data_IF_094940103752
#
_entry.id   IF_094940103752
#
_cell.length_a   1.000
_cell.length_b   1.000
_cell.length_c   1.000
_cell.angle_alpha   90.00
_cell.angle_beta   90.00
_cell.angle_gamma   90.00
#
_symmetry.space_group_name_H-M   'P 1'
#
loop_
_entity.id
_entity.type
_entity.pdbx_description
1 polymer ?
#
# COMPACT_ATOMS: atom_id res chain seq x y z
N UNK A 1 -4.00 -26.53 67.74
CA UNK A 1 -3.91 -25.01 66.53
C UNK A 1 -3.80 -25.39 65.60
N UNK A 2 -5.35 -25.34 65.09
CA UNK A 2 -5.70 -25.41 63.09
C UNK A 2 -5.11 -24.52 62.58
N UNK A 3 -3.99 -24.20 61.41
CA UNK A 3 -3.85 -23.35 60.59
C UNK A 3 -3.61 -23.60 59.53
N UNK A 4 -4.99 -22.91 59.15
CA UNK A 4 -6.23 -23.70 57.89
C UNK A 4 -4.98 -22.15 56.82
N UNK A 5 -4.28 -22.92 55.90
CA UNK A 5 -3.78 -22.38 54.36
C UNK A 5 -4.89 -21.94 53.46
N UNK A 6 -5.21 -20.40 53.59
CA UNK A 6 -5.87 -20.08 52.39
C UNK A 6 -5.56 -20.06 51.33
N UNK A 7 -5.49 -20.63 49.99
CA UNK A 7 -4.78 -20.84 49.40
C UNK A 7 -5.64 -20.06 48.03
N UNK A 8 -5.36 -18.72 47.68
CA UNK A 8 -5.69 -17.73 46.76
C UNK A 8 -5.47 -18.10 44.93
N UNK A 9 -6.32 -18.50 44.72
CA UNK A 9 -6.61 -19.01 43.45
C UNK A 9 -6.34 -17.53 42.49
N UNK A 10 -5.14 -17.26 41.54
CA UNK A 10 -5.19 -15.94 41.13
C UNK A 10 -6.03 -16.48 39.90
N UNK A 11 -7.34 -16.15 39.37
CA UNK A 11 -8.29 -16.01 38.38
C UNK A 11 -7.57 -15.27 37.22
N UNK A 12 -6.96 -16.07 36.23
CA UNK A 12 -6.24 -15.51 34.83
C UNK A 12 -7.49 -15.44 34.31
N UNK A 13 -7.80 -14.07 34.18
CA UNK A 13 -9.29 -13.32 33.34
C UNK A 13 -8.26 -13.56 31.90
N UNK A 14 -8.80 -14.66 31.36
CA UNK A 14 -8.30 -14.57 29.94
C UNK A 14 -9.20 -12.97 29.14
N UNK A 15 -8.10 -12.24 28.92
CA UNK A 15 -8.39 -11.31 27.50
C UNK A 15 -8.95 -11.82 26.71
N UNK A 16 -10.46 -10.77 26.27
CA UNK A 16 -11.62 -10.92 25.80
C UNK A 16 -10.47 -11.42 24.08
N UNK A 17 -11.40 -12.28 23.33
CA UNK A 17 -10.64 -12.28 22.06
C UNK A 17 -10.40 -10.65 21.15
N UNK A 18 -9.77 -10.27 20.40
CA UNK A 18 -10.42 -8.96 19.91
C UNK A 18 -11.08 -9.42 18.85
N UNK A 19 -11.07 -10.63 18.42
CA UNK A 19 -11.92 -10.92 17.19
C UNK A 19 -13.13 -11.29 17.68
N UNK A 20 -14.06 -10.70 17.10
CA UNK A 20 -16.09 -10.91 17.20
C UNK A 20 -16.28 -11.69 16.44
N UNK A 21 -16.21 -13.10 16.96
CA UNK A 21 -17.07 -14.72 16.37
C UNK A 21 -18.50 -14.19 16.16
N UNK A 22 -19.02 -13.18 16.20
CA UNK A 22 -20.68 -12.80 15.89
C UNK A 22 -20.47 -12.22 14.89
N UNK A 23 -19.64 -11.58 14.18
CA UNK A 23 -19.43 -10.62 13.29
C UNK A 23 -19.74 -11.69 11.93
N UNK A 24 -20.77 -11.35 11.10
CA UNK A 24 -20.51 -11.96 9.45
C UNK A 24 -19.72 -11.67 8.47
N UNK A 25 -18.25 -11.41 9.08
CA UNK A 25 -17.08 -11.33 8.12
C UNK A 25 -15.95 -12.14 9.10
N UNK A 26 -15.79 -13.27 8.96
CA UNK A 26 -14.89 -14.24 9.80
C UNK A 26 -13.77 -13.80 9.14
N UNK A 27 -12.43 -13.52 9.91
CA UNK A 27 -11.31 -13.26 9.69
C UNK A 27 -10.81 -14.58 9.14
N UNK A 28 -10.12 -14.16 7.12
CA UNK A 28 -9.36 -15.32 6.40
C UNK A 28 -7.97 -15.45 7.64
N UNK A 29 -7.50 -16.75 7.87
CA UNK A 29 -6.36 -17.29 8.46
C UNK A 29 -5.51 -17.92 7.64
N UNK A 30 -4.13 -17.32 7.97
CA UNK A 30 -3.55 -18.03 6.74
C UNK A 30 -2.15 -18.57 7.97
N UNK A 31 -1.42 -19.80 7.51
CA UNK A 31 0.00 -20.71 8.46
C UNK A 31 1.42 -19.98 7.60
N UNK A 32 0.83 -19.63 6.42
CA UNK A 32 2.27 -19.13 5.34
C UNK A 32 2.48 -17.71 5.41
N UNK A 33 1.45 -17.67 4.01
CA UNK A 33 1.51 -16.03 3.42
C UNK A 33 -0.09 -15.85 3.09
N UNK A 34 -0.22 -14.07 3.15
CA UNK A 34 -1.33 -13.71 3.09
C UNK A 34 -1.23 -12.49 2.08
N UNK A 35 -2.07 -12.24 0.99
CA UNK A 35 -2.08 -10.74 0.63
C UNK A 35 -3.26 -10.40 0.14
N UNK A 36 -3.56 -9.47 0.62
CA UNK A 36 -4.90 -8.53 0.90
C UNK A 36 -4.85 -7.25 -0.02
N UNK A 37 -5.22 -6.63 -0.94
CA UNK A 37 -5.46 -5.89 -1.95
C UNK A 37 -7.07 -5.53 -1.70
N UNK A 38 -7.70 -4.03 -2.26
CA UNK A 38 -8.67 -3.37 -2.96
C UNK A 38 -8.75 -4.34 -4.21
N UNK A 39 -8.66 -5.02 -4.94
CA UNK A 39 -9.25 -6.20 -5.83
C UNK A 39 -8.61 -7.61 -5.96
N UNK A 40 -9.37 -8.27 -6.27
CA UNK A 40 -9.44 -9.92 -5.64
C UNK A 40 -7.99 -9.99 -6.57
N UNK A 41 -8.39 -9.97 -8.20
CA UNK A 41 -7.54 -10.42 -9.21
C UNK A 41 -6.47 -9.96 -8.95
N UNK A 42 -6.08 -8.44 -8.08
CA UNK A 42 -4.34 -7.96 -7.97
C UNK A 42 -4.07 -9.19 -6.87
N UNK A 43 -4.67 -9.44 -5.87
CA UNK A 43 -4.57 -10.09 -4.36
C UNK A 43 -4.00 -11.62 -5.18
N UNK A 44 -4.71 -12.29 -5.88
CA UNK A 44 -3.91 -13.10 -6.79
C UNK A 44 -2.89 -13.24 -7.20
N UNK A 45 -2.65 -12.62 -7.66
CA UNK A 45 -1.09 -12.28 -8.27
C UNK A 45 0.05 -12.47 -7.27
N UNK A 46 -0.44 -11.17 -6.35
CA UNK A 46 0.04 -11.55 -5.08
C UNK A 46 0.38 -12.83 -4.41
N UNK A 47 -0.57 -13.77 -4.60
CA UNK A 47 -0.38 -14.85 -3.87
C UNK A 47 0.69 -15.60 -5.09
N UNK A 48 0.51 -15.55 -6.10
CA UNK A 48 0.89 -16.81 -7.30
C UNK A 48 2.55 -16.51 -7.49
N UNK A 49 3.08 -14.99 -6.95
CA UNK A 49 4.39 -14.48 -7.17
C UNK A 49 5.18 -15.08 -5.93
N UNK A 50 4.21 -15.24 -4.86
CA UNK A 50 4.69 -15.96 -3.76
C UNK A 50 4.83 -17.32 -4.06
N UNK A 51 4.57 -17.92 -4.64
CA UNK A 51 4.54 -19.06 -4.93
C UNK A 51 5.12 -19.81 -6.06
N UNK A 52 5.52 -18.58 -7.05
CA UNK A 52 6.89 -18.43 -7.61
C UNK A 52 8.21 -18.71 -7.07
N UNK A 53 7.94 -18.83 -5.55
CA UNK A 53 9.01 -18.10 -4.45
C UNK A 53 9.61 -17.25 -4.72
N UNK A 54 8.99 -16.08 -4.61
CA UNK A 54 9.23 -14.42 -4.49
C UNK A 54 8.84 -14.10 -3.15
N UNK A 55 8.88 -13.24 -2.68
CA UNK A 55 9.11 -12.46 -0.80
C UNK A 55 7.91 -11.76 -0.99
N UNK A 56 7.57 -11.11 -0.13
CA UNK A 56 6.62 -9.97 0.49
C UNK A 56 6.50 -8.72 -0.40
N UNK A 57 7.73 -8.59 -0.81
CA UNK A 57 8.22 -7.44 -1.45
C UNK A 57 8.03 -7.55 -2.99
N UNK A 58 8.33 -8.63 -3.31
CA UNK A 58 7.80 -9.09 -4.91
C UNK A 58 6.32 -8.78 -5.09
N UNK A 59 5.78 -9.53 -4.09
CA UNK A 59 4.39 -9.70 -4.03
C UNK A 59 3.35 -8.03 -4.15
N UNK A 60 4.08 -7.35 -3.02
CA UNK A 60 3.77 -6.03 -3.17
C UNK A 60 3.73 -4.83 -4.52
N UNK A 61 5.09 -5.21 -5.11
CA UNK A 61 5.09 -4.63 -6.17
C UNK A 61 4.65 -5.02 -7.37
N UNK A 62 4.11 -6.55 -7.20
CA UNK A 62 2.98 -7.33 -8.49
C UNK A 62 1.73 -6.56 -8.19
N UNK A 63 1.11 -6.53 -7.15
CA UNK A 63 -0.06 -6.48 -6.62
C UNK A 63 -0.11 -5.02 -7.02
N UNK A 64 0.95 -3.96 -6.96
CA UNK A 64 0.71 -2.16 -6.74
C UNK A 64 0.77 -1.91 -8.51
N UNK A 65 1.36 -2.81 -9.35
CA UNK A 65 1.23 -2.67 -10.98
C UNK A 65 0.03 -3.22 -11.44
N UNK A 66 -0.74 -4.65 -10.42
CA UNK A 66 -1.56 -4.85 -11.46
C UNK A 66 -3.09 -4.19 -10.77
N UNK A 67 -2.49 -3.01 -9.34
CA UNK A 67 -4.09 -2.36 -9.45
C UNK A 67 -3.87 -1.14 -9.96
N UNK A 68 -2.63 -0.70 -10.66
CA UNK A 68 -2.41 0.49 -11.86
C UNK A 68 -3.61 -0.25 -12.91
N UNK A 69 -4.11 -1.05 -13.03
CA UNK A 69 -4.93 -2.01 -13.98
C UNK A 69 -6.55 -1.81 -13.82
N UNK A 70 -6.37 -2.59 -12.53
CA UNK A 70 -7.44 -3.12 -12.10
C UNK A 70 -8.00 -2.13 -10.98
N UNK A 71 -7.68 -1.10 -10.85
CA UNK A 71 -8.08 0.12 -10.07
C UNK A 71 -7.42 1.73 -10.29
N UNK A 72 -7.65 1.81 -11.57
CA UNK A 72 -6.76 2.70 -11.98
C UNK A 72 -7.11 4.09 -11.09
N UNK A 73 -8.00 4.24 -10.82
CA UNK A 73 -8.36 5.56 -9.88
C UNK A 73 -8.13 5.92 -8.73
N UNK A 74 -7.54 4.91 -8.15
CA UNK A 74 -6.68 4.62 -6.55
C UNK A 74 -5.20 4.05 -6.67
N UNK A 75 -4.74 2.91 -7.84
CA UNK A 75 -3.64 2.41 -7.70
C UNK A 75 -2.98 2.69 -9.45
N UNK A 76 -3.03 3.93 -9.54
CA UNK A 76 -2.29 4.59 -11.20
C UNK A 76 -0.33 4.60 -11.38
N UNK A 77 -0.39 4.15 -12.51
CA UNK A 77 1.11 4.99 -12.28
C UNK A 77 1.85 6.71 -12.53
N UNK A 78 0.50 6.75 -12.72
CA UNK A 78 0.38 8.84 -12.50
C UNK A 78 0.43 9.06 -11.08
N UNK A 79 0.63 8.62 -10.10
CA UNK A 79 0.38 8.45 -8.53
C UNK A 79 1.46 8.28 -7.92
N UNK A 80 1.63 8.48 -6.68
CA UNK A 80 2.50 7.96 -5.91
C UNK A 80 2.32 7.04 -4.22
N UNK A 81 2.69 7.09 -3.56
CA UNK A 81 2.08 5.99 -2.34
C UNK A 81 3.84 5.82 -1.32
N UNK A 82 3.17 5.12 -0.31
CA UNK A 82 4.07 5.06 0.54
C UNK A 82 4.29 3.40 0.81
N UNK A 83 5.65 2.96 1.37
CA UNK A 83 5.72 1.70 1.37
C UNK A 83 6.56 1.32 2.68
N UNK A 84 5.84 0.77 3.71
CA UNK A 84 6.38 0.11 5.08
C UNK A 84 6.47 -1.49 4.83
N UNK A 85 8.03 -1.85 4.65
CA UNK A 85 8.64 -3.54 4.92
C UNK A 85 9.06 -3.20 6.08
N UNK A 86 9.03 -5.09 6.95
CA UNK A 86 9.38 -4.95 8.17
C UNK A 86 10.58 -6.32 7.38
N UNK A 87 11.67 -6.30 7.96
CA UNK A 87 12.47 -6.93 8.05
C UNK A 87 13.16 -8.11 8.88
N UNK A 88 12.44 -9.20 9.14
CA UNK A 88 12.09 -9.89 10.10
C UNK A 88 13.92 -10.48 10.59
N UNK A 89 14.82 -11.06 9.35
CA UNK A 89 16.26 -11.36 9.51
C UNK A 89 16.70 -9.92 10.02
N UNK A 90 16.84 -8.84 9.97
CA UNK A 90 17.72 -7.71 10.99
C UNK A 90 16.25 -7.09 12.02
N UNK A 91 15.02 -7.54 12.12
CA UNK A 91 14.34 -6.76 13.53
C UNK A 91 14.36 -5.43 12.42
N UNK A 92 14.22 -4.83 11.60
CA UNK A 92 14.15 -3.37 10.88
C UNK A 92 13.45 -2.94 10.04
N UNK A 93 12.22 -2.39 10.22
CA UNK A 93 11.16 -1.35 10.07
C UNK A 93 11.93 -0.31 8.88
N UNK A 94 11.81 -0.59 7.57
CA UNK A 94 12.13 0.35 6.08
C UNK A 94 10.47 1.28 5.81
N UNK A 95 11.08 2.46 5.33
CA UNK A 95 9.96 3.23 4.71
C UNK A 95 10.38 3.59 3.61
N UNK A 96 10.04 3.75 2.24
CA UNK A 96 9.96 4.13 0.91
C UNK A 96 9.13 5.02 0.90
N UNK A 97 9.52 6.50 0.79
CA UNK A 97 8.56 7.88 0.79
C UNK A 97 8.71 7.65 -0.82
N UNK A 98 7.51 7.47 -1.68
CA UNK A 98 7.63 7.65 -3.07
C UNK A 98 6.14 8.38 -4.14
N UNK A 99 5.84 9.23 -2.93
CA UNK A 99 4.74 10.27 -2.51
C UNK A 99 5.11 11.04 -4.25
N UNK A 100 4.09 11.35 -5.07
CA UNK A 100 4.08 12.44 -6.08
C UNK A 100 4.26 13.48 -5.36
N UNK A 101 5.18 14.69 -6.58
CA UNK A 101 5.46 16.01 -6.46
C UNK A 101 5.25 16.70 -6.96
N UNK A 102 5.18 17.86 -6.37
CA UNK A 102 4.62 19.24 -7.13
C UNK A 102 5.84 19.11 -8.41
N UNK A 103 5.17 19.65 -9.26
CA UNK A 103 6.51 20.23 -10.39
C UNK A 103 7.59 21.49 -9.66
N UNK A 104 8.92 21.30 -10.27
CA UNK A 104 10.15 21.93 -10.15
C UNK A 104 9.91 23.64 -10.60
N UNK A 105 9.97 24.71 -9.73
CA UNK A 105 9.31 25.64 -10.05
C UNK A 105 7.93 25.95 -9.72
N UNK A 106 7.02 24.95 -9.35
CA UNK A 106 5.47 25.73 -8.98
C UNK A 106 6.06 26.14 -7.33
N UNK A 107 5.48 27.63 -7.04
CA UNK A 107 5.43 27.83 -5.78
C UNK A 107 4.65 27.74 -5.03
N UNK A 108 3.87 27.94 -3.92
CA UNK A 108 3.04 28.24 -3.12
C UNK A 108 2.69 28.98 -3.26
N UNK A 109 2.67 30.47 -3.90
CA UNK A 109 1.60 32.03 -4.33
C UNK A 109 1.31 30.88 -5.57
N UNK A 110 1.85 30.47 -6.45
CA UNK A 110 0.94 29.70 -7.87
C UNK A 110 -0.19 29.04 -7.59
N UNK A 111 0.44 28.36 -6.26
CA UNK A 111 -1.28 27.43 -6.18
C UNK A 111 -1.90 28.01 -5.44
N UNK A 112 -1.76 28.39 -4.53
CA UNK A 112 -3.01 29.53 -3.63
C UNK A 112 -3.02 30.51 -3.57
N UNK A 113 -2.12 31.50 -4.37
CA UNK A 113 -2.65 32.81 -5.04
C UNK A 113 -2.56 33.78 -3.77
N UNK A 114 -1.41 33.62 -2.53
CA UNK A 114 -1.58 34.26 -0.98
C UNK A 114 -1.77 35.24 -1.29
N UNK A 115 -0.82 36.19 -1.98
CA UNK A 115 -0.82 37.15 -2.28
C UNK A 115 -1.59 38.20 -3.44
N UNK A 116 -2.78 37.23 -3.91
CA UNK A 116 -4.06 37.33 -4.78
C UNK A 116 -5.20 38.25 -4.16
N UNK A 117 -5.86 39.44 -4.73
CA UNK A 117 -6.82 39.58 -4.22
C UNK A 117 -7.88 38.39 -3.93
N UNK A 118 -9.03 38.03 -3.08
CA UNK A 118 -9.35 37.25 -2.91
C UNK A 118 -10.55 36.65 -4.20
N UNK A 119 -11.15 37.57 -4.64
CA UNK A 119 -11.37 37.31 -6.28
C UNK A 119 -10.63 36.45 -7.61
N UNK A 120 -9.32 36.38 -7.03
CA UNK A 120 -8.38 35.28 -8.09
C UNK A 120 -8.27 34.63 -7.06
N UNK A 121 -8.53 34.39 -6.05
CA UNK A 121 -7.97 33.05 -5.22
C UNK A 121 -8.98 31.45 -5.65
N UNK A 122 -10.23 32.20 -5.88
CA UNK A 122 -11.06 30.69 -6.35
C UNK A 122 -10.62 30.41 -7.74
N UNK A 123 -10.36 31.38 -8.74
CA UNK A 123 -10.39 31.32 -9.91
C UNK A 123 -8.48 30.10 -9.97
N UNK A 124 -7.74 30.75 -9.04
CA UNK A 124 -6.47 30.46 -9.03
C UNK A 124 -6.33 28.86 -8.59
N UNK A 125 -7.70 28.12 -7.47
CA UNK A 125 -7.74 26.88 -7.04
C UNK A 125 -8.17 25.76 -8.00
N UNK A 126 -8.99 26.53 -8.81
CA UNK A 126 -9.62 25.82 -10.15
C UNK A 126 -8.48 25.23 -10.68
N UNK A 127 -7.19 26.05 -11.43
CA UNK A 127 -6.47 26.09 -12.38
C UNK A 127 -5.61 24.82 -11.31
N UNK A 128 -5.30 24.85 -10.22
CA UNK A 128 -4.28 23.28 -9.38
C UNK A 128 -5.06 22.63 -9.24
N UNK A 129 -6.83 22.63 -9.76
CA UNK A 129 -7.40 21.18 -9.45
C UNK A 129 -7.92 20.55 -10.66
N UNK A 130 -7.90 21.66 -11.79
CA UNK A 130 -8.10 20.48 -12.98
C UNK A 130 -7.15 21.32 -13.97
N UNK A 131 -6.80 20.29 -14.96
CA UNK A 131 -5.61 20.45 -15.92
C UNK A 131 -4.50 20.34 -15.75
N UNK A 132 -3.90 20.45 -16.83
CA UNK A 132 -2.42 19.85 -16.48
C UNK A 132 -1.34 20.68 -15.33
N UNK A 133 -1.68 22.21 -14.77
CA UNK A 133 -1.16 22.37 -13.82
C UNK A 133 -1.51 21.55 -12.37
N UNK A 134 -1.92 21.03 -12.50
CA UNK A 134 -3.05 20.01 -11.29
C UNK A 134 -1.89 18.70 -11.49
N UNK A 135 -1.18 18.59 -12.44
CA UNK A 135 -0.17 17.08 -12.44
C UNK A 135 0.68 17.23 -11.85
N UNK A 136 0.98 15.87 -10.75
CA UNK A 136 2.41 15.59 -10.13
C UNK A 136 3.17 15.12 -10.90
N UNK A 137 4.33 15.49 -10.27
CA UNK A 137 5.30 14.18 -10.66
C UNK A 137 5.12 13.00 -10.02
N UNK A 138 4.87 11.70 -11.19
CA UNK A 138 4.41 10.89 -10.21
C UNK A 138 5.54 9.86 -9.84
N UNK A 139 5.13 9.40 -8.36
CA UNK A 139 6.57 8.34 -8.18
C UNK A 139 6.37 6.91 -8.42
N UNK A 140 4.78 6.59 -8.44
CA UNK A 140 4.57 5.20 -8.34
C UNK A 140 5.30 4.12 -8.41
N UNK A 141 6.06 3.90 -9.82
CA UNK A 141 6.84 3.61 -11.12
C UNK A 141 8.44 3.24 -10.17
N UNK A 142 8.98 4.44 -9.70
CA UNK A 142 10.24 4.41 -9.56
C UNK A 142 9.73 4.31 -7.78
N UNK A 143 9.09 4.10 -7.21
CA UNK A 143 9.17 3.64 -6.02
C UNK A 143 9.31 2.47 -5.89
N UNK A 144 8.57 1.04 -6.75
CA UNK A 144 7.74 -0.17 -6.66
C UNK A 144 9.36 -0.50 -7.50
N UNK A 145 9.69 0.51 -8.39
CA UNK A 145 11.37 -0.45 -8.48
C UNK A 145 12.21 -0.50 -8.01
N UNK A 146 12.42 0.99 -6.79
CA UNK A 146 13.53 0.95 -6.10
C UNK A 146 12.90 -0.08 -4.90
N UNK A 147 11.43 -0.62 -4.34
CA UNK A 147 11.65 -1.44 -3.05
C UNK A 147 11.59 -2.84 -4.27
N UNK A 148 11.62 -3.32 -5.20
CA UNK A 148 12.15 -4.13 -5.71
C UNK A 148 13.57 -4.74 -5.64
N UNK A 149 14.51 -3.76 -6.38
CA UNK A 149 15.77 -3.20 -6.69
C UNK A 149 16.69 -3.57 -5.40
N UNK A 150 16.33 -3.39 -3.79
CA UNK A 150 16.84 -3.50 -3.00
C UNK A 150 16.27 -4.75 -2.07
N UNK A 151 15.09 -5.08 -2.37
CA UNK A 151 14.53 -6.03 -1.47
C UNK A 151 13.81 -7.44 -2.27
N UNK A 152 13.97 -7.03 -3.11
CA UNK A 152 12.81 -8.31 -4.40
C UNK A 152 13.95 -9.30 -4.65
N UNK A 153 13.11 -10.31 -4.83
CA UNK A 153 14.26 -12.00 -4.91
C UNK A 153 13.46 -12.41 -6.44
N UNK A 154 12.51 -11.88 -6.88
CA UNK A 154 12.63 -12.69 -8.48
C UNK A 154 13.06 -11.59 -9.04
N UNK A 155 13.64 -11.96 -10.56
CA UNK A 155 13.82 -10.93 -11.65
C UNK A 155 12.42 -10.18 -11.42
N UNK A 156 12.53 -8.99 -12.42
CA UNK A 156 11.75 -7.75 -12.43
C UNK A 156 10.70 -8.35 -13.45
N UNK A 157 11.08 -8.76 -14.69
CA UNK A 157 10.48 -9.33 -15.49
C UNK A 157 9.22 -10.40 -15.16
N UNK A 158 9.30 -10.93 -14.28
CA UNK A 158 8.67 -12.40 -13.89
C UNK A 158 7.49 -11.68 -12.64
N UNK A 159 7.76 -10.61 -12.03
CA UNK A 159 7.03 -9.71 -11.13
C UNK A 159 5.91 -8.86 -11.87
N UNK A 160 6.91 -8.12 -13.10
CA UNK A 160 5.45 -7.10 -13.71
C UNK A 160 4.91 -8.28 -14.59
N UNK A 161 5.26 -9.47 -15.21
CA UNK A 161 4.12 -9.61 -16.44
C UNK A 161 3.08 -10.25 -16.09
N UNK A 162 2.23 -10.33 -14.78
CA UNK A 162 1.13 -10.68 -14.87
C UNK A 162 -0.03 -9.27 -14.94
N UNK A 163 0.83 -8.22 -14.44
CA UNK A 163 0.20 -6.93 -14.81
C UNK A 163 0.16 -6.40 -16.07
N UNK A 164 1.05 -6.86 -16.80
CA UNK A 164 1.16 -6.24 -18.16
C UNK A 164 0.56 -7.32 -19.00
N UNK A 165 0.04 -8.70 -18.84
CA UNK A 165 -0.68 -9.14 -19.10
C UNK A 165 -2.44 -9.07 -18.98
N UNK A 166 -2.61 -8.86 -17.44
CA UNK A 166 -4.13 -7.57 -17.79
C UNK A 166 -4.00 -6.65 -18.08
N UNK A 167 -2.77 -5.82 -18.44
CA UNK A 167 -3.39 -4.48 -19.29
C UNK A 167 -3.28 -4.99 -21.02
N UNK A 168 -2.93 -5.64 -21.38
CA UNK A 168 -3.38 -6.75 -22.46
C UNK A 168 -4.74 -6.76 -22.91
N UNK A 169 -4.93 -7.86 -21.97
CA UNK A 169 -6.32 -8.82 -22.63
C UNK A 169 -7.16 -7.91 -21.66
N UNK A 170 -6.89 -7.48 -20.67
CA UNK A 170 -8.52 -6.69 -20.23
C UNK A 170 -8.53 -7.14 -18.89
N UNK A 171 -9.67 -6.83 -18.06
CA UNK A 171 -9.87 -7.14 -16.57
C UNK A 171 -11.29 -7.25 -16.90
N UNK A 172 -11.90 -8.26 -16.59
CA UNK A 172 -13.77 -8.38 -16.19
C UNK A 172 -14.06 -8.06 -14.63
#
# INVERSE_FOLDING_TARGET
ILITTITFANIVHSQTSYIDYQSPFHPTISEGAMVASQNHLSSEIGIEIIKKGGNAVDAAVAVGFSLAVTLPRAGNLGGGGFMLIYMKDRDEILAIDYRSQSPEGLTTDQIFGVNLPDEYKKANRDIVRYGYKASTVPGTVSGLILAHSQFGKLPLDVVMRPAIEQAREGVN
#
